data_IF_877567560720
#
_entry.id   IF_877567560720
#
_cell.length_a   1.000
_cell.length_b   1.000
_cell.length_c   1.000
_cell.angle_alpha   90.00
_cell.angle_beta   90.00
_cell.angle_gamma   90.00
#
_symmetry.space_group_name_H-M   'P 1'
#
loop_
_entity.id
_entity.type
_entity.pdbx_description
1 polymer ?
#
# COMPACT_ATOMS: atom_id res chain seq x y z
N UNK A 1 70.12 34.35 13.67
CA UNK A 1 68.98 35.43 13.86
C UNK A 1 68.46 35.20 12.09
N UNK A 2 67.19 34.88 12.43
CA UNK A 2 66.19 34.61 10.93
C UNK A 2 66.50 34.41 9.88
N UNK A 3 66.08 33.14 9.02
CA UNK A 3 65.76 32.54 7.87
C UNK A 3 65.66 31.17 7.58
N UNK A 4 65.04 30.37 8.72
CA UNK A 4 65.08 28.99 8.09
C UNK A 4 63.62 28.36 8.80
N UNK A 5 63.04 28.98 9.34
CA UNK A 5 61.51 28.38 10.02
C UNK A 5 60.41 28.89 9.63
N UNK A 6 60.36 29.01 8.18
CA UNK A 6 58.74 29.80 7.71
C UNK A 6 58.45 28.55 5.95
N UNK A 7 59.06 27.77 6.17
CA UNK A 7 58.41 27.50 4.73
C UNK A 7 58.52 25.94 4.42
N UNK A 8 58.41 24.90 5.66
CA UNK A 8 58.08 23.61 5.40
C UNK A 8 57.04 23.48 6.11
N UNK A 9 55.71 23.58 5.56
CA UNK A 9 54.41 23.30 5.77
C UNK A 9 54.32 21.39 5.59
N UNK A 10 54.39 20.28 6.97
CA UNK A 10 53.05 19.30 6.67
C UNK A 10 53.90 18.39 7.53
N UNK A 11 53.35 17.84 8.42
CA UNK A 11 53.19 16.68 9.42
C UNK A 11 52.58 16.22 10.74
N UNK A 12 51.42 15.57 10.14
CA UNK A 12 50.89 14.89 10.88
C UNK A 12 50.80 14.89 12.69
N UNK A 13 49.48 14.36 12.60
CA UNK A 13 48.85 13.75 13.70
C UNK A 13 48.26 14.80 15.37
N UNK A 14 47.18 14.79 15.42
CA UNK A 14 47.02 14.86 17.17
C UNK A 14 45.50 14.67 16.92
N UNK A 15 45.54 12.75 17.87
CA UNK A 15 44.22 12.28 18.53
C UNK A 15 43.51 13.17 19.19
N UNK A 16 42.01 12.99 19.27
CA UNK A 16 41.09 13.38 20.08
C UNK A 16 41.64 13.50 21.84
N UNK A 17 41.07 14.38 22.32
CA UNK A 17 41.51 14.81 23.58
C UNK A 17 40.07 14.91 24.31
N UNK A 18 39.65 14.01 25.09
CA UNK A 18 38.93 15.09 26.19
C UNK A 18 37.95 13.45 26.41
N UNK A 19 37.85 12.60 27.33
CA UNK A 19 36.98 12.04 27.75
C UNK A 19 37.03 12.88 29.28
N UNK A 20 36.19 13.79 30.05
CA UNK A 20 35.93 14.66 30.83
C UNK A 20 34.10 14.62 30.80
N UNK A 21 34.06 13.64 32.04
CA UNK A 21 32.73 13.37 33.05
C UNK A 21 32.61 14.93 33.69
N UNK A 22 31.97 15.63 33.87
CA UNK A 22 31.98 16.86 34.82
C UNK A 22 30.62 17.07 34.86
N UNK A 23 30.08 16.97 36.02
CA UNK A 23 28.93 17.13 36.68
C UNK A 23 28.45 18.92 37.00
N UNK A 24 27.49 19.52 37.41
CA UNK A 24 27.02 20.26 37.91
C UNK A 24 25.67 21.84 36.73
N UNK A 25 25.32 21.71 36.71
CA UNK A 25 24.09 22.67 36.78
C UNK A 25 23.81 23.86 35.55
N UNK A 26 22.99 24.09 35.75
CA UNK A 26 21.95 25.26 35.39
C UNK A 26 21.65 25.69 33.55
N UNK A 27 20.07 25.34 33.76
CA UNK A 27 19.18 26.26 32.64
C UNK A 27 19.75 26.37 31.10
N UNK A 28 18.95 25.83 30.19
CA UNK A 28 18.90 26.38 29.11
C UNK A 28 17.45 25.90 28.56
N UNK A 29 16.23 26.77 28.23
CA UNK A 29 15.47 26.56 27.88
C UNK A 29 15.35 25.65 26.24
N UNK A 30 14.69 24.39 26.45
CA UNK A 30 14.60 24.09 25.30
C UNK A 30 13.93 24.30 24.44
N UNK A 31 14.04 24.33 22.90
CA UNK A 31 13.20 25.19 21.91
C UNK A 31 12.58 24.28 21.60
N UNK A 32 10.44 24.28 22.30
CA UNK A 32 9.35 24.10 21.74
C UNK A 32 9.33 23.43 19.97
N UNK A 33 9.87 24.94 19.49
CA UNK A 33 9.85 24.89 18.32
C UNK A 33 10.59 23.24 17.46
N UNK A 34 11.15 23.06 17.92
CA UNK A 34 11.26 21.39 17.13
C UNK A 34 10.48 19.99 17.43
N UNK A 35 9.84 20.14 18.51
CA UNK A 35 8.41 19.60 18.35
C UNK A 35 7.12 19.54 16.99
N UNK A 36 7.15 20.81 17.37
CA UNK A 36 5.75 20.97 16.30
C UNK A 36 6.35 20.42 14.70
N UNK A 37 7.77 20.51 14.76
CA UNK A 37 8.46 19.85 12.79
C UNK A 37 8.12 18.45 13.14
N UNK A 38 7.93 17.67 13.95
CA UNK A 38 8.08 16.81 14.05
C UNK A 38 6.68 15.99 14.35
N UNK A 39 5.79 16.77 14.50
CA UNK A 39 4.77 16.03 14.85
C UNK A 39 3.58 16.56 13.11
N UNK A 40 4.45 17.88 12.68
CA UNK A 40 3.67 17.93 11.40
C UNK A 40 4.06 17.25 10.00
N UNK A 41 5.22 16.28 10.22
CA UNK A 41 5.61 15.07 9.38
C UNK A 41 4.99 13.86 9.83
N UNK A 42 3.83 13.71 10.59
CA UNK A 42 2.94 12.63 10.75
C UNK A 42 1.81 12.92 10.01
N UNK A 43 1.18 13.80 9.62
CA UNK A 43 -0.13 14.49 9.06
C UNK A 43 0.05 13.93 7.51
N UNK A 44 -0.44 12.44 7.64
CA UNK A 44 -0.35 12.07 5.81
C UNK A 44 -0.02 13.33 4.71
N UNK A 45 1.42 12.40 4.20
CA UNK A 45 1.35 12.37 2.82
C UNK A 45 0.39 11.93 2.08
N UNK A 46 -1.11 12.29 2.19
CA UNK A 46 -2.26 11.89 1.09
C UNK A 46 -1.40 12.58 -0.31
N UNK A 47 -0.60 11.61 -0.81
CA UNK A 47 -0.31 11.73 -2.21
C UNK A 47 -1.01 11.86 -3.16
N UNK A 48 -1.05 13.31 -3.81
CA UNK A 48 -1.62 13.57 -4.53
C UNK A 48 -1.89 12.45 -5.66
N UNK A 49 -2.93 11.71 -5.94
CA UNK A 49 -3.22 10.83 -6.74
C UNK A 49 -3.80 11.98 -7.73
N UNK A 50 -3.73 12.18 -8.76
CA UNK A 50 -4.19 12.77 -9.68
C UNK A 50 -5.54 12.93 -9.92
N UNK A 51 -6.31 13.72 -9.75
CA UNK A 51 -7.60 14.12 -9.85
C UNK A 51 -8.31 14.01 -10.91
N UNK A 52 -8.50 12.92 -11.35
CA UNK A 52 -8.67 12.14 -12.30
C UNK A 52 -10.30 12.14 -11.78
N UNK A 53 -11.51 12.48 -12.69
CA UNK A 53 -12.73 12.45 -12.21
C UNK A 53 -13.19 10.99 -11.67
N UNK A 54 -13.29 10.70 -10.89
CA UNK A 54 -13.78 9.36 -10.30
C UNK A 54 -15.14 8.96 -11.16
N UNK A 55 -15.08 8.08 -11.56
CA UNK A 55 -16.30 7.28 -12.51
C UNK A 55 -17.04 6.78 -11.49
N UNK A 56 -18.47 7.81 -11.46
CA UNK A 56 -19.61 7.38 -10.51
C UNK A 56 -20.17 5.96 -10.54
N UNK A 57 -20.79 6.11 -11.89
CA UNK A 57 -21.46 4.87 -12.59
C UNK A 57 -20.56 4.29 -13.64
N UNK A 58 -19.66 2.80 -13.54
CA UNK A 58 -19.06 2.27 -13.78
C UNK A 58 -20.10 1.16 -14.76
N UNK A 59 -21.13 1.14 -14.61
CA UNK A 59 -22.16 0.56 -15.26
C UNK A 59 -22.70 1.03 -16.54
N UNK A 60 -22.48 2.42 -16.96
CA UNK A 60 -22.18 2.63 -18.33
C UNK A 60 -21.00 2.12 -19.03
N UNK A 61 -21.22 1.42 -19.87
CA UNK A 61 -20.06 0.61 -20.75
C UNK A 61 -19.76 1.64 -21.96
N UNK A 62 -20.56 2.56 -22.17
CA UNK A 62 -20.51 3.65 -23.24
C UNK A 62 -20.71 2.99 -24.38
N UNK A 63 -21.04 1.38 -24.86
CA UNK A 63 -21.10 0.66 -26.17
C UNK A 63 -20.12 -0.10 -25.93
N UNK A 64 -19.11 -0.32 -25.56
CA UNK A 64 -17.70 -1.34 -25.04
C UNK A 64 -18.05 -2.75 -24.69
N UNK A 65 -17.48 -4.00 -24.92
CA UNK A 65 -17.79 -4.82 -24.62
C UNK A 65 -16.83 -4.79 -22.76
N UNK A 66 -17.63 -5.40 -21.67
CA UNK A 66 -17.38 -5.18 -20.77
C UNK A 66 -15.47 -5.44 -20.64
N UNK A 67 -15.17 -6.80 -21.29
CA UNK A 67 -13.10 -7.11 -21.63
C UNK A 67 -13.04 -5.42 -21.81
N UNK A 68 -13.10 -5.06 -22.83
CA UNK A 68 -12.74 -3.46 -23.50
C UNK A 68 -12.41 -2.53 -22.33
N UNK A 69 -13.89 -2.55 -21.55
CA UNK A 69 -14.26 -1.19 -20.95
C UNK A 69 -13.27 -1.59 -19.76
N UNK A 70 -13.02 -2.20 -18.76
CA UNK A 70 -12.26 -2.84 -18.36
C UNK A 70 -10.54 -2.48 -18.29
N UNK A 71 -9.97 -2.61 -19.88
CA UNK A 71 -9.27 -2.52 -19.99
C UNK A 71 -8.74 -0.81 -20.38
N UNK A 72 -9.51 -0.03 -20.31
CA UNK A 72 -9.47 1.24 -20.76
C UNK A 72 -8.74 2.34 -19.47
N UNK A 73 -8.25 3.21 -19.50
CA UNK A 73 -7.25 3.67 -18.27
C UNK A 73 -8.25 4.69 -17.27
N UNK A 74 -9.06 4.70 -18.03
CA UNK A 74 -10.29 5.11 -16.84
C UNK A 74 -11.07 4.55 -15.60
N UNK A 75 -11.59 3.42 -16.59
CA UNK A 75 -12.44 2.30 -15.76
C UNK A 75 -11.21 1.68 -14.96
N UNK A 76 -10.24 1.15 -15.60
CA UNK A 76 -9.37 0.65 -15.15
C UNK A 76 -8.91 1.38 -13.63
N UNK A 77 -8.48 2.12 -13.61
CA UNK A 77 -7.95 2.90 -12.34
C UNK A 77 -9.30 3.38 -11.30
N UNK A 78 -10.61 3.75 -11.91
CA UNK A 78 -11.65 3.78 -10.76
C UNK A 78 -11.86 2.49 -10.42
N UNK A 79 -11.71 0.92 -11.06
CA UNK A 79 -11.80 -0.69 -10.84
C UNK A 79 -10.77 -0.65 -9.54
N UNK A 80 -9.71 0.06 -9.59
CA UNK A 80 -8.31 -0.16 -8.53
C UNK A 80 -8.70 0.52 -7.59
N UNK A 81 -9.17 1.61 -7.37
CA UNK A 81 -9.57 2.97 -6.48
C UNK A 81 -10.32 2.13 -5.26
N UNK A 82 -11.66 1.23 -6.10
CA UNK A 82 -12.77 0.61 -5.18
C UNK A 82 -12.02 -1.22 -4.89
N UNK A 83 -11.28 -1.46 -5.25
CA UNK A 83 -10.29 -2.82 -4.75
C UNK A 83 -9.46 -2.56 -3.58
N UNK A 84 -9.18 -1.47 -3.40
CA UNK A 84 -8.65 -0.58 -2.80
C UNK A 84 -9.56 -0.13 -1.39
N UNK A 85 -10.38 0.17 -1.73
CA UNK A 85 -11.66 0.82 -0.77
C UNK A 85 -11.60 -0.25 -0.53
N UNK A 86 -12.17 -0.95 -0.64
CA UNK A 86 -13.26 -2.78 -0.46
C UNK A 86 -11.89 -3.42 0.04
N UNK A 87 -11.00 -3.42 -0.06
CA UNK A 87 -10.05 -4.04 1.51
C UNK A 87 -9.97 -3.56 2.46
N UNK A 88 -10.08 -1.83 2.53
CA UNK A 88 -9.66 -1.46 3.70
C UNK A 88 -10.87 -1.06 4.47
N UNK A 89 -12.30 -1.24 3.85
CA UNK A 89 -13.23 -0.80 4.57
C UNK A 89 -14.35 -1.82 4.45
N UNK A 90 -14.22 -2.71 3.98
CA UNK A 90 -15.26 -4.37 4.27
C UNK A 90 -15.42 -4.42 6.08
N UNK A 91 -15.99 -4.77 6.67
CA UNK A 91 -16.43 -5.33 7.91
C UNK A 91 -17.05 -6.51 8.01
N UNK A 92 -16.75 -7.32 8.79
CA UNK A 92 -18.46 -8.14 8.85
C UNK A 92 -19.29 -8.18 9.81
N UNK A 93 -20.42 -8.67 10.02
CA UNK A 93 -21.16 -8.90 10.72
C UNK A 93 -21.26 -8.14 11.88
N UNK A 94 -19.93 -8.21 12.76
CA UNK A 94 -19.85 -8.43 13.90
C UNK A 94 -18.89 -6.21 13.89
N UNK A 95 -18.62 -6.32 12.90
CA UNK A 95 -17.95 -4.71 12.64
C UNK A 95 -16.55 -4.89 12.56
N UNK A 96 -15.97 -5.94 12.58
CA UNK A 96 -14.17 -6.36 12.55
C UNK A 96 -13.89 -6.49 10.89
N UNK A 97 -12.68 -5.57 10.75
CA UNK A 97 -12.10 -5.79 9.29
C UNK A 97 -11.23 -7.03 9.03
N UNK A 98 -11.91 -7.75 8.03
CA UNK A 98 -11.56 -9.40 7.72
C UNK A 98 -10.44 -9.11 7.10
N UNK A 99 -10.16 -8.11 5.90
CA UNK A 99 -8.91 -7.81 5.07
C UNK A 99 -7.41 -7.51 6.52
N UNK A 100 -8.09 -6.76 7.10
CA UNK A 100 -7.00 -6.47 7.96
C UNK A 100 -5.93 -7.66 8.69
N UNK A 101 -6.80 -8.49 9.20
CA UNK A 101 -6.83 -9.61 9.82
C UNK A 101 -6.16 -10.47 8.93
N UNK A 102 -7.02 -10.99 7.94
CA UNK A 102 -6.52 -11.48 6.67
C UNK A 102 -5.26 -11.55 5.70
N UNK A 103 -4.95 -10.08 5.87
CA UNK A 103 -3.24 -9.89 5.28
C UNK A 103 -2.13 -9.50 6.10
N UNK A 104 -2.70 -9.67 7.31
CA UNK A 104 -1.69 -9.81 8.54
C UNK A 104 -1.39 -11.45 9.01
N UNK A 105 -2.02 -12.09 8.90
CA UNK A 105 -2.24 -13.82 8.82
C UNK A 105 -1.46 -13.87 7.49
N UNK A 106 -1.89 -13.58 6.27
CA UNK A 106 -0.73 -13.72 5.27
C UNK A 106 0.24 -13.49 5.15
N UNK A 107 1.00 -12.30 5.67
CA UNK A 107 2.26 -11.69 5.91
C UNK A 107 2.75 -12.43 7.01
N UNK A 108 2.74 -12.98 8.03
CA UNK A 108 3.35 -13.60 9.35
C UNK A 108 3.28 -15.12 8.86
N UNK A 109 2.65 -15.31 7.80
CA UNK A 109 2.83 -16.92 7.12
C UNK A 109 4.34 -16.72 5.65
N UNK A 110 4.77 -15.49 5.32
CA UNK A 110 5.02 -15.13 4.25
C UNK A 110 4.40 -16.12 2.84
N UNK A 111 3.00 -15.67 3.19
CA UNK A 111 2.27 -15.90 1.47
C UNK A 111 1.84 -15.11 1.09
N UNK A 112 1.86 -15.63 -0.68
CA UNK A 112 1.30 -14.38 -1.46
C UNK A 112 -0.33 -14.56 -1.46
N UNK A 113 -1.25 -15.67 -1.32
CA UNK A 113 -2.45 -15.53 -1.82
C UNK A 113 -3.59 -14.98 -0.82
N UNK A 114 -4.28 -13.84 -1.04
CA UNK A 114 -5.28 -13.33 -0.48
C UNK A 114 -6.24 -13.99 -0.72
N UNK A 115 -7.57 -14.77 0.44
CA UNK A 115 -8.79 -14.85 0.00
C UNK A 115 -9.54 -14.30 -0.13
N UNK A 116 -10.39 -13.66 -1.14
CA UNK A 116 -11.67 -13.05 -0.74
C UNK A 116 -13.35 -13.85 -1.11
N UNK A 117 -14.09 -13.73 0.00
CA UNK A 117 -15.31 -14.04 -0.02
C UNK A 117 -16.26 -13.52 -1.44
N UNK A 118 -16.55 -14.09 -2.79
CA UNK A 118 -17.29 -13.64 -3.40
C UNK A 118 -18.57 -12.93 -3.09
N UNK A 119 -19.12 -13.41 -2.03
CA UNK A 119 -20.66 -13.20 -1.53
C UNK A 119 -20.22 -11.18 -0.65
N UNK A 120 -18.78 -11.18 -0.03
CA UNK A 120 -18.58 -9.80 0.22
C UNK A 120 -18.74 -8.76 -0.24
N UNK A 121 -18.37 -9.08 -1.54
CA UNK A 121 -17.50 -8.81 -3.31
C UNK A 121 -18.78 -8.04 -3.35
N UNK A 122 -19.79 -9.11 -3.97
CA UNK A 122 -20.92 -8.76 -4.41
C UNK A 122 -22.22 -7.47 -3.52
N UNK A 123 -21.84 -7.62 -2.34
CA UNK A 123 -22.97 -6.66 -1.32
C UNK A 123 -22.36 -5.93 -1.24
N UNK A 124 -20.90 -5.49 -1.35
CA UNK A 124 -20.28 -4.12 -1.60
C UNK A 124 -19.83 -3.66 -2.89
N UNK A 125 -19.58 -4.49 -3.51
CA UNK A 125 -19.20 -3.44 -4.75
C UNK A 125 -19.62 -4.89 -6.03
N UNK A 126 -21.15 -4.64 -6.33
CA UNK A 126 -22.14 -5.61 -7.34
C UNK A 126 -21.95 -5.36 -8.62
N UNK A 127 -21.10 -4.32 -8.82
CA UNK A 127 -20.67 -3.95 -10.52
C UNK A 127 -19.41 -5.00 -10.82
N UNK A 128 -18.67 -4.62 -9.87
CA UNK A 128 -17.28 -5.57 -9.72
C UNK A 128 -17.64 -6.82 -10.21
N UNK A 129 -18.28 -7.21 -8.74
CA UNK A 129 -19.07 -8.73 -9.26
C UNK A 129 -19.60 -9.15 -10.38
N UNK A 130 -20.18 -8.64 -11.11
CA UNK A 130 -21.21 -8.80 -12.16
C UNK A 130 -19.86 -8.56 -13.40
N UNK A 131 -18.75 -7.96 -13.10
CA UNK A 131 -17.12 -7.83 -14.43
C UNK A 131 -17.09 -8.89 -14.23
N UNK A 132 -16.41 -9.84 -13.02
CA UNK A 132 -15.81 -10.62 -12.49
C UNK A 132 -15.57 -12.12 -13.35
N UNK A 133 -17.06 -12.12 -13.80
CA UNK A 133 -17.20 -13.79 -14.55
C UNK A 133 -16.81 -13.57 -15.93
N UNK A 134 -16.87 -12.23 -16.20
CA UNK A 134 -17.48 -11.43 -17.51
C UNK A 134 -15.71 -11.14 -18.49
N UNK A 135 -14.72 -10.69 -17.43
CA UNK A 135 -13.55 -10.37 -17.57
C UNK A 135 -12.17 -10.84 -16.20
N UNK A 136 -12.24 -11.82 -15.83
CA UNK A 136 -11.88 -12.39 -15.17
C UNK A 136 -10.27 -11.89 -15.03
N UNK A 137 -9.64 -11.93 -16.40
CA UNK A 137 -7.74 -12.14 -16.38
C UNK A 137 -7.91 -10.13 -16.40
N UNK A 138 -8.38 -10.22 -16.48
CA UNK A 138 -8.11 -8.22 -16.57
C UNK A 138 -8.51 -7.75 -15.21
N UNK A 139 -9.45 -8.17 -14.66
CA UNK A 139 -10.16 -7.59 -13.32
C UNK A 139 -9.17 -8.37 -12.21
N UNK A 140 -8.47 -9.52 -12.13
CA UNK A 140 -8.04 -10.23 -11.51
C UNK A 140 -6.45 -9.33 -11.64
N UNK A 141 -5.78 -9.58 -12.34
CA UNK A 141 -4.81 -8.76 -12.91
C UNK A 141 -4.81 -7.27 -11.91
N UNK A 142 -6.08 -6.49 -11.50
CA UNK A 142 -6.32 -4.93 -11.23
C UNK A 142 -6.15 -5.18 -9.87
N UNK A 143 -6.75 -5.99 -9.28
CA UNK A 143 -7.16 -6.40 -7.63
C UNK A 143 -6.04 -6.71 -7.35
N UNK A 144 -5.34 -7.72 -8.04
CA UNK A 144 -4.05 -8.49 -7.60
C UNK A 144 -2.87 -7.32 -6.94
N UNK A 145 -2.68 -5.65 -8.01
CA UNK A 145 -2.11 -4.66 -8.17
C UNK A 145 -2.63 -3.46 -6.93
N UNK A 146 -3.83 -3.96 -6.89
CA UNK A 146 -4.59 -3.13 -5.61
C UNK A 146 -4.13 -3.53 -4.19
N UNK A 147 -4.57 -4.90 -3.96
CA UNK A 147 -4.08 -5.97 -3.05
C UNK A 147 -2.11 -5.86 -2.35
N UNK A 148 -1.51 -5.47 -3.66
CA UNK A 148 -0.04 -5.47 -3.57
C UNK A 148 0.22 -3.94 -2.60
N UNK A 149 -0.56 -3.32 -3.40
CA UNK A 149 -0.46 -1.54 -2.45
C UNK A 149 -0.69 -1.41 -1.18
N UNK A 150 -2.65 -2.18 -0.77
CA UNK A 150 -2.55 -1.91 0.36
C UNK A 150 -1.59 -2.82 1.57
N UNK A 151 -1.15 -4.31 0.80
CA UNK A 151 -0.17 -5.10 1.97
C UNK A 151 1.54 -4.10 1.98
N UNK A 152 1.62 -3.47 0.94
CA UNK A 152 2.65 -2.54 1.25
C UNK A 152 2.57 -1.83 1.99
N UNK A 153 1.60 -0.72 1.76
CA UNK A 153 1.25 0.34 2.80
C UNK A 153 1.32 -0.46 4.11
N UNK A 154 0.58 -1.73 4.68
CA UNK A 154 0.96 -1.80 6.11
C UNK A 154 2.19 -2.82 6.45
N UNK A 155 2.73 -3.27 5.55
CA UNK A 155 3.95 -4.00 5.68
C UNK A 155 5.45 -3.67 4.68
N UNK A 156 5.70 -2.48 4.83
CA UNK A 156 6.95 -2.09 3.60
C UNK A 156 7.80 -2.53 3.32
N UNK A 157 8.41 -3.51 4.32
CA UNK A 157 9.08 -4.51 4.06
C UNK A 157 9.30 -5.65 3.51
N UNK A 158 7.89 -6.14 3.08
CA UNK A 158 6.92 -7.38 2.59
C UNK A 158 7.74 -7.30 0.55
N UNK A 159 8.04 -6.76 0.52
CA UNK A 159 8.56 -6.67 -0.86
C UNK A 159 10.07 -7.37 -1.00
N UNK A 160 10.81 -7.70 0.21
CA UNK A 160 11.79 -8.23 -0.20
C UNK A 160 11.53 -9.39 0.12
N UNK A 161 10.47 -10.16 0.27
CA UNK A 161 9.80 -11.70 0.27
C UNK A 161 9.04 -12.08 -0.92
N UNK A 162 8.22 -11.20 -1.44
CA UNK A 162 7.53 -11.53 -2.65
C UNK A 162 7.22 -10.21 -3.26
N UNK A 163 7.22 -9.97 -4.30
CA UNK A 163 6.89 -8.92 -5.37
C UNK A 163 5.73 -8.80 -5.66
N UNK A 164 4.89 -9.69 -5.71
CA UNK A 164 3.42 -10.04 -6.32
C UNK A 164 2.34 -11.11 -5.42
N UNK A 165 0.87 -10.19 -5.04
CA UNK A 165 0.18 -10.81 -4.23
C UNK A 165 -1.27 -11.30 -5.33
N UNK A 166 -1.44 -12.36 -4.77
CA UNK A 166 -2.52 -13.14 -5.80
C UNK A 166 -3.80 -13.29 -5.04
N UNK A 167 -4.76 -12.74 -5.65
CA UNK A 167 -6.39 -12.96 -4.86
C UNK A 167 -7.10 -13.98 -5.33
N UNK A 168 -7.26 -14.76 -4.54
CA UNK A 168 -8.05 -16.14 -4.65
C UNK A 168 -9.57 -15.70 -4.42
N UNK A 169 -10.77 -16.04 -5.26
CA UNK A 169 -11.85 -15.53 -5.10
C UNK A 169 -12.24 -17.01 -4.54
N UNK A 170 -13.28 -16.97 -3.39
CA UNK A 170 -14.03 -18.27 -2.87
C UNK A 170 -16.20 -17.99 -3.44
N UNK A 171 -16.10 -19.07 -2.77
CA UNK A 171 -17.77 -18.93 -2.76
C UNK A 171 -18.28 -18.52 -4.41
N UNK A 172 -18.36 -18.65 -5.17
CA UNK A 172 -18.67 -18.87 -6.34
C UNK A 172 -20.20 -19.35 -6.18
N UNK A 173 -21.46 -18.10 -6.55
CA UNK A 173 -22.64 -18.90 -6.35
C UNK A 173 -23.52 -19.93 -7.40
N UNK A 174 -22.30 -19.89 -8.23
CA UNK A 174 -22.57 -20.83 -9.25
C UNK A 174 -21.87 -22.34 -9.46
N UNK A 175 -22.33 -23.34 -9.30
CA UNK A 175 -21.41 -24.46 -9.55
C UNK A 175 -22.34 -25.49 -10.30
N UNK A 176 -21.61 -26.04 -11.57
CA UNK A 176 -21.51 -26.37 -12.64
C UNK A 176 -21.40 -27.72 -12.56
N UNK A 177 -21.43 -28.33 -13.27
CA UNK A 177 -21.14 -29.81 -13.45
C UNK A 177 -20.09 -30.10 -14.62
N UNK A 178 -18.77 -30.77 -14.33
CA UNK A 178 -18.13 -30.60 -15.43
C UNK A 178 -18.59 -31.43 -16.72
N UNK A 179 -19.64 -31.49 -17.06
CA UNK A 179 -20.01 -32.36 -18.33
C UNK A 179 -21.46 -31.54 -18.63
N UNK A 180 -22.08 -30.45 -17.87
CA UNK A 180 -22.96 -29.37 -18.66
C UNK A 180 -22.08 -28.34 -19.00
N UNK A 181 -20.14 -28.33 -19.35
CA UNK A 181 -19.88 -27.28 -19.68
C UNK A 181 -19.77 -27.80 -21.40
N UNK A 182 -20.42 -26.75 -21.72
CA UNK A 182 -20.62 -26.89 -23.01
C UNK A 182 -19.56 -25.54 -24.14
#
# INVERSE_FOLDING_TARGET
MRQRDREAGRGLGRMRRGLLYDSDEEDEERPARKRRQVERATEDGEEDEEMIESIENLEDLKGHSVREWVSMAGPRLEIHHRFKNFLRTHVDSHGHNVFKERISDMCKENRESLVVNYEDLAAREHVLAYFLPEAPAELLQIFDEAALEVVLAMYPKYDRITNHIHVRISHLPLVEELRSLR
#
